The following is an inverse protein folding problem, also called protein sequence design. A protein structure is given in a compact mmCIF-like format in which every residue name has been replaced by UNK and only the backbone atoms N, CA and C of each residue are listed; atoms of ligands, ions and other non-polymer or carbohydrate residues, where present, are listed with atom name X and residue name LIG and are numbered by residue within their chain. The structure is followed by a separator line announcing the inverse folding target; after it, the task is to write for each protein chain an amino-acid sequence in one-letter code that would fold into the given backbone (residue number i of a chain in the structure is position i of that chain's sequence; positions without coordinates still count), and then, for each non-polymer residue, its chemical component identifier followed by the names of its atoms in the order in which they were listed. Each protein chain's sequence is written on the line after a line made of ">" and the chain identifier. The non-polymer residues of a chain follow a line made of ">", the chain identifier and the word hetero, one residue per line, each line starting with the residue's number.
data_IF_634733680180
#
_entry.id   IF_634733680180
#
_cell.length_a   1.000
_cell.length_b   1.000
_cell.length_c   1.000
_cell.angle_alpha   90.00
_cell.angle_beta   90.00
_cell.angle_gamma   90.00
#
_symmetry.space_group_name_H-M   'P 1'
#
loop_
_entity.id
_entity.type
_entity.pdbx_description
1 polymer ?
#
# COMPACT_ATOMS: atom_id res chain seq x y z
N UNK A 1 6.73 -6.28 -1.44
CA UNK A 1 7.44 -6.49 -3.30
C UNK A 1 8.68 -5.63 -2.89
N UNK A 2 9.00 -6.51 -4.04
CA UNK A 2 10.78 -5.47 -4.44
C UNK A 2 10.56 -4.83 -6.03
N UNK A 3 10.83 -3.98 -5.65
CA UNK A 3 10.78 -3.19 -7.26
C UNK A 3 12.03 -2.24 -7.29
N UNK A 4 12.84 -2.84 -8.55
CA UNK A 4 13.91 -1.82 -9.21
C UNK A 4 14.12 -2.22 -10.33
N UNK A 5 14.76 -1.74 -11.18
CA UNK A 5 14.67 -1.80 -13.19
C UNK A 5 16.47 -2.39 -12.83
N UNK A 6 16.45 -3.48 -13.93
CA UNK A 6 17.44 -4.13 -13.94
C UNK A 6 18.51 -2.97 -15.21
N UNK A 7 19.68 -2.68 -14.85
CA UNK A 7 20.32 -1.58 -15.70
C UNK A 7 21.37 -2.82 -16.61
N UNK A 8 21.16 -2.39 -17.81
CA UNK A 8 21.66 -2.95 -18.96
C UNK A 8 23.43 -2.76 -18.94
N UNK A 9 23.72 -1.79 -18.17
CA UNK A 9 25.38 -0.95 -18.15
C UNK A 9 26.18 -2.00 -17.21
N UNK A 10 25.46 -2.19 -16.39
CA UNK A 10 25.99 -3.27 -15.14
C UNK A 10 25.37 -3.85 -14.89
N UNK A 11 25.44 -5.68 -15.60
CA UNK A 11 25.34 -6.85 -15.62
C UNK A 11 25.00 -7.48 -14.03
N UNK A 12 26.00 -7.25 -13.43
CA UNK A 12 25.93 -7.66 -11.72
C UNK A 12 25.37 -7.21 -10.69
N UNK A 13 24.53 -5.86 -11.19
CA UNK A 13 23.30 -4.83 -10.37
C UNK A 13 22.65 -5.72 -9.52
N UNK A 14 21.94 -6.14 -10.71
CA UNK A 14 20.58 -7.17 -10.53
C UNK A 14 21.19 -8.15 -9.32
N UNK A 15 22.12 -9.13 -9.77
CA UNK A 15 22.25 -9.81 -8.68
C UNK A 15 23.12 -9.37 -7.34
N UNK A 16 23.31 -8.28 -7.38
CA UNK A 16 23.71 -7.22 -5.92
C UNK A 16 21.96 -7.11 -5.34
N UNK A 17 21.13 -6.78 -5.92
CA UNK A 17 20.00 -6.63 -5.38
C UNK A 17 19.37 -7.45 -5.02
N UNK A 18 19.08 -8.49 -5.76
CA UNK A 18 18.70 -9.85 -5.67
C UNK A 18 19.76 -10.59 -4.18
N UNK A 19 20.65 -10.15 -3.80
CA UNK A 19 21.34 -11.01 -2.90
C UNK A 19 22.40 -12.33 -3.23
N UNK A 20 21.64 -11.96 -4.67
CA UNK A 20 22.53 -13.07 -4.68
C UNK A 20 24.43 -13.19 -5.75
N UNK A 21 24.87 -12.14 -5.66
CA UNK A 21 26.22 -11.41 -5.51
C UNK A 21 27.27 -12.47 -4.10
N UNK A 22 26.75 -12.88 -2.93
CA UNK A 22 27.40 -13.70 -2.13
C UNK A 22 27.52 -15.21 -2.44
N UNK A 23 26.84 -15.89 -4.01
CA UNK A 23 26.90 -16.94 -4.33
C UNK A 23 28.07 -17.23 -5.44
N UNK A 24 28.35 -15.80 -5.64
CA UNK A 24 29.99 -15.25 -7.23
C UNK A 24 30.76 -16.03 -5.77
N UNK A 25 31.79 -16.83 -6.66
CA UNK A 25 33.48 -16.99 -6.02
C UNK A 25 34.27 -15.64 -6.20
N UNK A 26 34.90 -15.53 -5.13
CA UNK A 26 36.35 -14.49 -5.17
C UNK A 26 36.79 -14.93 -6.51
N UNK A 27 37.35 -13.67 -7.73
CA UNK A 27 38.09 -14.24 -8.64
C UNK A 27 39.83 -14.64 -8.17
N UNK A 28 40.36 -14.78 -8.17
CA UNK A 28 41.94 -15.62 -8.16
C UNK A 28 43.05 -14.34 -7.94
N UNK A 29 42.77 -14.20 -6.48
CA UNK A 29 43.81 -12.96 -6.25
C UNK A 29 45.20 -12.86 -6.54
N UNK A 30 45.80 -14.62 -6.70
CA UNK A 30 47.29 -14.99 -6.89
C UNK A 30 47.52 -14.67 -8.52
N UNK A 31 46.43 -14.11 -9.64
CA UNK A 31 46.82 -13.66 -10.69
C UNK A 31 47.40 -12.58 -11.03
N UNK A 32 48.64 -12.45 -11.14
CA UNK A 32 49.51 -10.37 -11.42
C UNK A 32 48.43 -9.58 -12.43
N UNK A 33 48.52 -8.43 -11.70
CA UNK A 33 47.35 -7.70 -12.21
C UNK A 33 45.96 -7.84 -11.54
N UNK A 34 45.93 -8.43 -10.60
CA UNK A 34 44.60 -8.73 -9.76
C UNK A 34 44.38 -7.30 -9.04
N UNK A 35 43.24 -6.44 -9.35
CA UNK A 35 42.81 -5.28 -8.73
C UNK A 35 41.77 -5.68 -7.99
N UNK A 36 41.35 -4.43 -7.08
CA UNK A 36 39.94 -4.79 -6.25
C UNK A 36 38.84 -4.60 -6.89
N UNK A 37 39.15 -4.00 -8.24
CA UNK A 37 37.74 -3.69 -9.40
C UNK A 37 37.71 -5.24 -10.08
N UNK A 38 38.05 -6.26 -10.35
CA UNK A 38 38.33 -7.29 -10.28
C UNK A 38 36.89 -8.55 -9.55
N UNK A 39 36.60 -7.82 -8.22
CA UNK A 39 35.92 -8.36 -7.33
C UNK A 39 34.33 -8.54 -7.45
N UNK A 40 33.58 -9.19 -6.63
CA UNK A 40 32.25 -8.83 -7.31
C UNK A 40 31.65 -7.95 -6.14
N UNK A 41 30.84 -6.64 -6.21
CA UNK A 41 30.34 -5.83 -4.88
C UNK A 41 29.16 -6.98 -3.74
N UNK A 42 29.58 -7.22 -2.93
CA UNK A 42 28.50 -8.19 -2.22
C UNK A 42 27.78 -7.35 -1.01
N UNK A 43 26.65 -7.88 -0.61
CA UNK A 43 25.67 -6.51 0.72
C UNK A 43 26.58 -6.58 1.35
N UNK A 44 26.26 -5.96 2.29
CA UNK A 44 26.87 -5.71 3.79
C UNK A 44 25.77 -6.09 5.13
N UNK A 45 25.00 -6.40 4.68
CA UNK A 45 23.80 -6.75 5.16
C UNK A 45 22.71 -8.08 5.10
N UNK A 46 22.29 -9.17 5.64
CA UNK A 46 21.70 -10.26 5.73
C UNK A 46 19.55 -9.85 5.32
N UNK A 47 19.58 -8.51 4.29
CA UNK A 47 17.96 -8.28 4.79
C UNK A 47 17.21 -9.01 3.09
N UNK A 48 16.89 -9.66 3.47
CA UNK A 48 15.87 -10.79 2.96
C UNK A 48 14.30 -10.11 2.50
N UNK A 49 13.99 -10.35 1.05
CA UNK A 49 12.47 -10.00 1.08
C UNK A 49 11.73 -11.19 2.36
N UNK A 50 10.40 -10.47 3.01
CA UNK A 50 9.77 -10.93 3.67
C UNK A 50 8.55 -11.17 2.71
N UNK A 51 8.46 -12.26 2.40
CA UNK A 51 7.17 -13.30 1.44
C UNK A 51 6.00 -13.95 2.08
N UNK A 52 6.28 -13.75 3.24
CA UNK A 52 4.96 -14.67 4.60
C UNK A 52 4.83 -13.56 5.13
N UNK A 53 3.88 -12.90 5.19
CA UNK A 53 3.19 -11.49 5.89
C UNK A 53 1.93 -12.09 6.46
N UNK A 54 1.82 -12.76 7.54
CA UNK A 54 0.49 -12.43 7.78
C UNK A 54 -0.11 -12.00 9.28
N UNK A 55 -1.22 -11.61 9.07
CA UNK A 55 -2.25 -10.80 10.18
C UNK A 55 -3.50 -11.32 10.28
N UNK A 56 -4.03 -11.88 11.39
CA UNK A 56 -5.18 -12.67 11.31
C UNK A 56 -6.22 -11.33 12.54
N UNK A 57 -7.62 -10.84 12.61
CA UNK A 57 -8.18 -10.58 13.31
C UNK A 57 -9.76 -10.75 12.71
N UNK A 58 -10.11 -10.92 14.05
CA UNK A 58 -11.96 -11.62 13.83
C UNK A 58 -12.57 -10.27 14.95
N UNK A 59 -12.99 -9.80 14.35
CA UNK A 59 -14.02 -8.70 14.64
C UNK A 59 -15.72 -9.04 13.67
N UNK A 60 -16.49 -8.95 14.16
CA UNK A 60 -17.37 -9.09 14.14
C UNK A 60 -17.96 -7.83 12.68
N UNK A 61 -18.39 -8.62 11.18
CA UNK A 61 -17.98 -7.65 10.32
C UNK A 61 -19.55 -6.40 10.11
N UNK A 62 -20.35 -7.16 10.74
CA UNK A 62 -21.74 -6.34 10.30
C UNK A 62 -22.53 -6.98 11.64
N UNK A 63 -23.68 -5.94 12.19
CA UNK A 63 -25.28 -6.53 13.23
C UNK A 63 -25.94 -5.51 12.43
N UNK A 64 -27.09 -5.57 12.04
CA UNK A 64 -28.24 -4.90 12.04
C UNK A 64 -29.53 -5.49 12.59
N UNK A 65 -30.38 -4.17 12.52
CA UNK A 65 -31.78 -4.67 13.12
C UNK A 65 -32.53 -3.76 12.66
N UNK A 66 -33.76 -4.12 12.52
CA UNK A 66 -34.81 -3.51 11.10
C UNK A 66 -36.53 -3.75 12.17
N UNK A 67 -37.35 -2.65 12.24
CA UNK A 67 -38.28 -2.66 13.07
C UNK A 67 -39.36 -2.21 11.90
N UNK A 68 -40.08 -3.10 11.39
CA UNK A 68 -41.27 -2.83 10.27
C UNK A 68 -42.41 -2.13 11.33
N UNK A 69 -42.85 -1.01 11.25
CA UNK A 69 -43.89 -0.08 11.10
C UNK A 69 -45.09 -0.12 10.88
N UNK A 70 -46.35 0.14 11.42
CA UNK A 70 -47.59 0.13 10.14
C UNK A 70 -47.98 1.38 10.66
N UNK A 71 -48.48 2.74 10.13
CA UNK A 71 -49.31 3.70 10.60
C UNK A 71 -50.13 3.72 9.69
N UNK A 72 -51.76 3.30 9.63
CA UNK A 72 -52.79 3.44 8.67
C UNK A 72 -52.24 2.81 7.54
N UNK A 73 -52.32 3.70 6.35
CA UNK A 73 -51.88 3.52 5.21
C UNK A 73 -50.53 3.19 4.51
N UNK A 74 -49.34 3.50 5.39
CA UNK A 74 -48.11 3.85 5.64
C UNK A 74 -47.55 2.62 6.37
N UNK A 75 -46.40 1.89 5.44
CA UNK A 75 -45.41 1.06 5.87
C UNK A 75 -43.96 1.83 6.06
N UNK A 76 -43.77 1.89 7.37
CA UNK A 76 -42.74 1.78 7.78
C UNK A 76 -41.58 1.19 8.16
N UNK A 77 -40.13 1.54 7.87
CA UNK A 77 -39.18 0.68 8.23
C UNK A 77 -38.11 1.42 8.71
N UNK A 78 -38.04 1.22 9.87
CA UNK A 78 -36.65 1.78 10.84
C UNK A 78 -35.41 1.23 10.88
N UNK A 79 -34.14 1.04 10.49
CA UNK A 79 -33.31 0.60 10.57
C UNK A 79 -31.99 1.26 11.50
N UNK A 80 -31.16 -0.06 12.25
CA UNK A 80 -29.92 0.45 12.89
C UNK A 80 -29.17 -0.54 13.08
N UNK A 81 -27.39 -0.13 12.71
CA UNK A 81 -26.96 -1.13 12.62
C UNK A 81 -25.61 -0.10 12.42
N UNK A 82 -24.68 -1.31 12.69
CA UNK A 82 -22.78 -1.35 13.20
C UNK A 82 -22.40 -1.85 12.09
N UNK A 83 -21.16 -1.72 11.31
CA UNK A 83 -20.51 -2.47 10.23
C UNK A 83 -18.85 -2.26 10.28
N UNK A 84 -18.41 -2.99 10.09
CA UNK A 84 -17.02 -2.57 9.94
C UNK A 84 -16.78 -2.10 8.11
N UNK A 85 -17.26 -0.60 8.23
CA UNK A 85 -16.41 0.09 6.94
C UNK A 85 -15.32 -0.06 5.91
N UNK A 86 -14.38 0.07 6.53
CA UNK A 86 -13.25 -0.66 5.80
C UNK A 86 -11.99 -0.78 6.69
N UNK A 87 -11.25 -2.50 5.97
CA UNK A 87 -10.15 -2.39 6.75
C UNK A 87 -8.66 -1.11 6.53
N UNK A 88 -7.92 -1.01 7.46
CA UNK A 88 -7.07 0.20 7.05
C UNK A 88 -5.75 -0.92 7.61
N UNK A 89 -5.69 -2.10 7.35
CA UNK A 89 -4.83 -3.15 7.22
C UNK A 89 -4.00 -2.56 6.19
N UNK A 90 -2.67 -2.86 6.47
CA UNK A 90 -1.41 -2.72 5.02
C UNK A 90 0.11 -2.86 5.54
N UNK A 91 0.46 -3.21 5.03
CA UNK A 91 1.98 -4.07 5.22
C UNK A 91 2.38 -3.59 3.35
N UNK A 92 3.52 -3.09 3.50
CA UNK A 92 4.89 -2.96 2.28
C UNK A 92 5.92 -2.67 2.63
N UNK A 93 6.97 -3.75 2.02
CA UNK A 93 8.31 -3.95 2.42
C UNK A 93 8.77 -3.70 1.08
N UNK A 94 9.75 -3.10 0.69
CA UNK A 94 10.66 -2.90 -0.43
C UNK A 94 11.85 -2.41 -0.12
N UNK A 95 12.94 -3.32 -0.49
CA UNK A 95 14.28 -3.54 0.11
C UNK A 95 15.41 -2.78 -1.25
N UNK A 96 14.62 -2.60 -2.06
CA UNK A 96 15.62 -1.56 -2.84
C UNK A 96 15.02 -0.77 -3.52
N UNK A 97 14.85 -0.03 -2.44
CA UNK A 97 14.74 1.66 -3.32
C UNK A 97 15.99 2.16 -3.31
N UNK A 98 16.18 2.88 -4.18
CA UNK A 98 16.75 3.58 -4.71
C UNK A 98 16.83 5.23 -5.15
N UNK A 99 17.92 5.95 -4.29
CA UNK A 99 17.41 7.41 -4.35
C UNK A 99 18.63 8.26 -4.61
N UNK A 100 18.85 8.57 -6.23
CA UNK A 100 17.95 8.94 -6.98
C UNK A 100 17.59 7.69 -7.93
N UNK A 101 16.37 7.55 -8.29
CA UNK A 101 15.89 6.22 -8.71
C UNK A 101 16.81 6.29 -9.82
N UNK A 102 17.36 5.19 -10.01
CA UNK A 102 17.98 5.13 -11.71
C UNK A 102 17.63 4.13 -12.13
N UNK A 103 17.55 5.00 -13.84
CA UNK A 103 17.40 4.63 -15.06
C UNK A 103 15.40 4.26 -14.81
N UNK A 104 14.84 4.67 -14.17
CA UNK A 104 13.54 4.68 -13.82
C UNK A 104 12.89 5.73 -14.51
N UNK A 105 13.81 6.91 -14.73
CA UNK A 105 13.31 8.24 -14.81
C UNK A 105 13.63 8.19 -16.39
N UNK A 106 12.49 8.58 -16.86
CA UNK A 106 12.17 9.42 -18.21
C UNK A 106 12.73 10.80 -18.06
N UNK A 107 13.25 11.22 -19.33
CA UNK A 107 13.42 10.90 -21.08
C UNK A 107 14.28 10.02 -20.78
N UNK A 108 14.38 9.22 -22.02
CA UNK A 108 15.25 8.11 -22.49
C UNK A 108 15.73 8.85 -23.68
N UNK A 109 17.50 8.95 -24.17
CA UNK A 109 18.38 8.12 -22.97
C UNK A 109 18.57 9.08 -22.26
N UNK A 110 18.49 8.10 -20.61
CA UNK A 110 19.27 8.30 -19.35
C UNK A 110 20.89 8.23 -19.98
N UNK A 111 21.60 9.67 -19.54
CA UNK A 111 22.87 9.80 -19.60
C UNK A 111 23.09 9.15 -18.82
N UNK A 112 24.33 8.32 -19.19
CA UNK A 112 25.40 7.32 -18.72
C UNK A 112 26.31 8.14 -17.62
N UNK A 113 26.56 7.94 -16.63
CA UNK A 113 27.43 8.38 -15.61
C UNK A 113 28.63 8.05 -16.35
N UNK A 114 29.91 9.32 -15.79
CA UNK A 114 31.29 9.00 -16.38
C UNK A 114 31.98 8.81 -15.19
N UNK A 115 33.24 8.72 -15.05
CA UNK A 115 34.58 8.05 -14.42
C UNK A 115 34.83 9.48 -13.93
N UNK A 116 34.80 10.82 -14.67
CA UNK A 116 34.97 12.41 -14.15
C UNK A 116 33.76 12.98 -13.01
N UNK A 117 32.44 12.04 -13.51
CA UNK A 117 31.26 12.85 -13.38
C UNK A 117 30.20 11.27 -12.72
N UNK A 118 30.60 10.55 -11.06
CA UNK A 118 29.73 9.41 -11.17
C UNK A 118 28.63 9.61 -10.53
N UNK A 119 27.28 9.00 -10.30
CA UNK A 119 26.35 9.03 -10.67
C UNK A 119 26.47 8.55 -8.45
N UNK A 120 26.02 9.13 -7.48
CA UNK A 120 26.00 8.60 -6.21
C UNK A 120 24.07 8.22 -5.71
N UNK A 121 24.30 7.09 -5.63
CA UNK A 121 22.60 6.77 -5.16
C UNK A 121 22.77 5.61 -3.59
N UNK A 122 21.72 6.52 -2.76
CA UNK A 122 21.54 5.96 -1.66
C UNK A 122 20.68 4.51 -1.90
N UNK A 123 21.07 3.14 -1.37
CA UNK A 123 20.34 2.03 -1.44
C UNK A 123 19.75 1.38 -0.23
N UNK A 124 18.20 1.53 0.31
CA UNK A 124 17.79 1.65 1.43
C UNK A 124 16.46 0.31 1.10
N UNK A 125 16.52 -0.29 2.06
CA UNK A 125 14.94 -0.35 2.43
C UNK A 125 13.26 0.39 3.20
N UNK A 126 12.51 0.24 2.74
CA UNK A 126 11.29 0.73 3.21
C UNK A 126 10.39 -0.34 3.39
N UNK A 127 10.46 -0.01 4.78
CA UNK A 127 9.04 -0.80 5.68
C UNK A 127 7.71 0.48 5.93
N UNK A 128 6.41 -0.22 5.55
CA UNK A 128 5.17 0.60 5.51
C UNK A 128 4.11 -0.52 6.15
N UNK A 129 3.89 -0.06 7.22
CA UNK A 129 3.16 -0.53 7.55
C UNK A 129 1.80 0.03 8.53
N UNK A 130 -0.05 -0.36 8.15
CA UNK A 130 -0.63 0.50 9.06
C UNK A 130 -1.60 -0.76 9.19
N UNK A 131 -2.24 -0.27 10.72
CA UNK A 131 -3.04 -1.25 11.10
C UNK A 131 -4.51 -0.68 11.82
N UNK A 132 -5.51 -1.01 11.68
CA UNK A 132 -6.36 0.06 11.93
C UNK A 132 -7.51 -0.93 11.00
N UNK A 133 -9.02 0.15 11.49
CA UNK A 133 -10.30 -0.20 11.09
C UNK A 133 -11.35 1.26 11.21
N UNK A 134 -12.04 1.14 9.85
CA UNK A 134 -12.95 2.04 10.28
C UNK A 134 -14.06 1.53 10.40
N UNK A 135 -14.76 1.63 11.21
CA UNK A 135 -16.41 1.70 12.17
C UNK A 135 -17.56 2.03 11.29
N UNK A 136 -18.79 1.66 10.70
CA UNK A 136 -19.81 2.63 10.63
C UNK A 136 -20.97 2.59 11.58
N UNK A 137 -21.53 3.15 11.86
CA UNK A 137 -23.23 3.03 13.00
C UNK A 137 -23.94 3.73 12.04
N UNK A 138 -24.75 3.26 11.54
CA UNK A 138 -25.78 3.71 10.76
C UNK A 138 -27.29 3.04 11.19
N UNK A 139 -28.02 4.52 11.25
CA UNK A 139 -29.65 4.39 10.57
C UNK A 139 -30.09 4.63 9.51
N UNK A 140 -31.55 3.90 9.08
CA UNK A 140 -32.28 3.94 8.08
C UNK A 140 -33.93 3.95 7.98
N UNK A 141 -34.26 5.06 7.77
CA UNK A 141 -35.81 5.06 7.20
C UNK A 141 -36.47 4.66 5.76
N UNK A 142 -37.30 4.17 5.77
CA UNK A 142 -37.85 3.42 4.36
C UNK A 142 -39.24 3.75 4.58
N UNK A 143 -40.09 4.32 4.06
CA UNK A 143 -41.21 4.14 3.72
C UNK A 143 -41.67 3.99 2.48
N UNK A 144 -43.38 3.34 2.61
CA UNK A 144 -44.32 3.42 1.11
C UNK A 144 -45.59 3.84 1.01
N UNK A 145 -45.83 3.79 -0.07
CA UNK A 145 -47.14 4.56 -0.11
C UNK A 145 -47.64 3.34 -1.54
N UNK A 146 -48.57 2.19 -0.97
CA UNK A 146 -48.72 1.33 -2.12
C UNK A 146 -49.50 1.61 -2.78
N UNK A 147 -50.80 2.83 -2.47
CA UNK A 147 -51.15 3.32 -3.86
C UNK A 147 -50.66 3.62 -4.77
N UNK A 148 -49.15 3.99 -4.88
CA UNK A 148 -48.56 4.74 -6.18
C UNK A 148 -46.84 3.83 -6.47
N UNK A 149 -47.55 2.75 -5.55
CA UNK A 149 -46.14 1.27 -5.46
C UNK A 149 -44.64 2.33 -5.63
N UNK A 150 -44.82 3.06 -4.62
CA UNK A 150 -43.08 3.81 -4.55
C UNK A 150 -43.14 3.91 -3.03
N UNK A 151 -41.83 3.60 -2.87
CA UNK A 151 -41.13 3.61 -1.77
C UNK A 151 -39.77 4.42 -1.38
N UNK A 152 -39.86 5.23 -0.64
CA UNK A 152 -38.92 6.21 -0.30
C UNK A 152 -38.05 5.68 1.10
N UNK A 153 -36.27 6.04 0.48
CA UNK A 153 -35.27 5.95 2.18
C UNK A 153 -34.42 7.21 2.66
N UNK A 154 -34.37 6.96 3.27
CA UNK A 154 -33.33 8.09 4.20
C UNK A 154 -32.67 6.86 4.91
N UNK A 155 -31.05 7.11 4.73
CA UNK A 155 -30.30 6.54 5.85
C UNK A 155 -28.53 7.43 6.17
N UNK A 156 -28.26 7.12 7.31
CA UNK A 156 -27.05 7.97 7.57
C UNK A 156 -26.48 7.12 8.03
N UNK A 157 -24.40 7.12 8.04
CA UNK A 157 -23.74 6.52 8.42
C UNK A 157 -22.82 7.52 9.27
N UNK A 158 -22.48 7.43 10.50
CA UNK A 158 -21.16 8.06 10.91
C UNK A 158 -20.32 7.07 11.35
N UNK A 159 -18.82 7.40 10.61
CA UNK A 159 -17.95 6.89 10.37
C UNK A 159 -16.62 7.00 11.53
N UNK A 160 -16.20 6.22 12.08
CA UNK A 160 -14.60 6.31 13.36
C UNK A 160 -14.50 5.19 13.30
N UNK A 161 -12.87 5.57 13.31
CA UNK A 161 -11.99 4.45 13.06
C UNK A 161 -10.51 5.38 13.51
N UNK A 162 -9.55 3.75 13.67
CA UNK A 162 -8.01 4.91 14.07
C UNK A 162 -7.11 3.64 13.19
N UNK A 163 -6.13 4.49 13.35
CA UNK A 163 -4.59 3.14 13.01
C UNK A 163 -3.48 3.38 13.36
N UNK A 164 -2.60 2.53 14.00
CA UNK A 164 -1.47 2.66 13.56
C UNK A 164 -0.14 2.85 12.69
N UNK A 165 0.27 3.69 12.37
CA UNK A 165 1.43 4.05 11.52
C UNK A 165 2.87 3.41 11.99
N UNK A 166 3.46 2.80 11.13
CA UNK A 166 4.68 1.96 11.25
C UNK A 166 5.53 2.58 10.02
N UNK A 167 6.55 3.36 10.41
CA UNK A 167 7.23 3.50 8.58
C UNK A 167 9.22 3.12 9.32
N UNK A 168 9.59 2.67 8.27
CA UNK A 168 10.94 2.42 8.95
C UNK A 168 11.48 2.35 7.53
N UNK A 169 13.11 3.14 7.63
CA UNK A 169 13.80 3.16 6.43
C UNK A 169 14.87 2.61 7.03
N UNK A 170 15.86 1.88 6.23
CA UNK A 170 17.06 1.17 6.77
C UNK A 170 18.38 1.78 5.62
N UNK A 171 19.20 2.01 5.66
CA UNK A 171 20.20 2.13 4.95
C UNK A 171 21.13 0.71 4.49
N UNK A 172 20.85 0.35 3.31
CA UNK A 172 22.09 -0.63 2.71
C UNK A 172 22.90 -0.58 2.32
N UNK A 173 23.09 0.56 1.86
CA UNK A 173 24.68 1.11 1.07
C UNK A 173 24.23 2.40 0.34
N UNK A 174 25.40 2.89 -0.06
CA UNK A 174 25.84 3.82 -1.13
C UNK A 174 26.24 2.86 -2.30
N UNK A 175 25.35 3.44 -3.70
CA UNK A 175 26.48 2.81 -4.32
C UNK A 175 26.47 4.18 -5.62
N UNK A 176 28.17 3.68 -6.16
CA UNK A 176 28.66 5.03 -6.63
C UNK A 176 29.00 4.25 -8.42
N UNK A 177 27.77 4.85 -9.20
CA UNK A 177 27.52 4.21 -10.34
C UNK A 177 29.06 5.11 -11.42
N UNK A 178 29.83 4.33 -12.10
CA UNK A 178 30.79 4.84 -12.86
C UNK A 178 30.90 4.02 -14.36
N UNK A 179 31.28 4.83 -15.36
CA UNK A 179 31.27 4.46 -16.64
C UNK A 179 31.00 2.95 -16.65
N UNK A 180 31.65 1.73 -16.57
CA UNK A 180 31.26 0.38 -16.56
C UNK A 180 31.34 -0.37 -15.30
N UNK A 181 31.35 0.61 -14.22
CA UNK A 181 31.31 -0.30 -12.59
C UNK A 181 30.85 0.55 -11.94
N UNK A 182 30.53 -0.30 -10.83
CA UNK A 182 29.65 0.29 -9.89
C UNK A 182 30.48 -0.47 -8.46
N UNK A 183 31.09 0.54 -6.87
CA UNK A 183 30.90 0.36 -6.06
C UNK A 183 30.07 0.50 -5.12
N UNK A 184 29.90 -0.01 -3.95
CA UNK A 184 28.89 -0.48 -2.94
C UNK A 184 29.77 0.12 -1.36
N UNK A 185 29.41 0.81 -1.20
CA UNK A 185 29.98 1.57 0.27
C UNK A 185 28.89 1.38 1.41
N UNK A 186 29.38 0.80 2.84
CA UNK A 186 28.11 0.55 3.93
C UNK A 186 27.98 1.95 4.18
N UNK A 187 26.51 1.56 5.11
CA UNK A 187 26.00 2.93 5.95
C UNK A 187 25.70 2.21 6.85
N UNK A 188 25.35 2.82 7.90
CA UNK A 188 24.42 2.45 8.82
C UNK A 188 23.83 4.14 9.18
N UNK A 189 22.62 3.27 8.83
CA UNK A 189 21.20 4.42 9.04
C UNK A 189 20.05 3.81 9.50
N UNK A 190 19.55 4.29 10.09
CA UNK A 190 17.95 3.95 10.03
C UNK A 190 16.86 5.00 11.15
N UNK A 191 15.91 4.75 10.20
CA UNK A 191 15.19 6.00 10.34
C UNK A 191 13.64 5.21 10.78
N UNK A 192 13.39 5.74 12.27
CA UNK A 192 11.76 4.46 12.46
C UNK A 192 10.86 5.80 12.48
N UNK A 193 9.24 5.93 12.13
CA UNK A 193 8.77 6.81 12.45
C UNK A 193 7.13 5.94 12.65
N UNK A 194 6.26 6.49 14.09
CA UNK A 194 5.51 6.03 14.42
C UNK A 194 4.49 6.70 14.76
N UNK A 195 3.22 6.23 14.75
CA UNK A 195 1.86 7.52 14.96
C UNK A 195 0.78 6.81 14.88
N UNK A 196 -0.20 7.45 15.60
CA UNK A 196 -2.02 7.10 15.03
C UNK A 196 -2.24 8.14 14.38
N UNK A 197 -3.28 7.58 13.77
CA UNK A 197 -3.95 8.47 12.74
C UNK A 197 -5.40 8.08 13.14
N UNK A 198 -6.20 9.26 13.02
CA UNK A 198 -7.45 9.49 13.60
C UNK A 198 -8.58 9.47 12.14
N UNK A 199 -9.51 9.22 12.12
CA UNK A 199 -10.36 9.28 10.80
C UNK A 199 -11.92 9.37 11.55
N UNK A 200 -13.11 10.11 11.32
CA UNK A 200 -13.94 10.37 11.38
C UNK A 200 -14.62 10.76 9.98
N UNK A 201 -15.89 10.40 9.57
CA UNK A 201 -16.93 11.07 8.39
C UNK A 201 -18.20 10.74 8.59
N UNK A 202 -18.97 11.32 7.88
CA UNK A 202 -20.53 10.74 7.76
C UNK A 202 -20.68 10.77 6.36
N UNK A 203 -21.85 10.02 5.74
CA UNK A 203 -22.27 9.45 4.71
C UNK A 203 -24.01 9.67 4.78
N UNK A 204 -24.91 10.44 4.29
CA UNK A 204 -26.26 10.32 3.65
C UNK A 204 -26.35 9.87 2.76
N UNK A 205 -27.97 8.76 2.30
CA UNK A 205 -28.32 8.62 1.21
C UNK A 205 -29.74 8.73 1.00
N UNK A 206 -30.05 9.19 -0.10
CA UNK A 206 -31.31 9.32 -0.48
C UNK A 206 -31.52 8.06 -1.50
N UNK A 207 -32.91 7.58 -1.25
CA UNK A 207 -33.18 6.82 -2.10
C UNK A 207 -35.00 6.87 -2.66
N UNK A 208 -35.06 5.73 -3.69
CA UNK A 208 -36.29 5.82 -4.33
C UNK A 208 -36.74 4.81 -5.02
N UNK A 209 -37.80 3.86 -4.79
CA UNK A 209 -38.51 2.98 -5.62
C UNK A 209 -39.55 2.63 -6.28
N UNK A 210 -39.55 2.98 -7.77
CA UNK A 210 -41.42 2.23 -8.00
C UNK A 210 -41.48 1.41 -8.73
N UNK A 211 -42.51 0.48 -8.23
CA UNK A 211 -42.09 -0.83 -8.49
C UNK A 211 -43.63 -1.17 -9.55
N UNK A 212 -43.49 -1.54 -10.37
CA UNK A 212 -44.60 -2.22 -11.16
C UNK A 212 -44.21 -3.82 -10.96
N UNK A 213 -45.59 -4.17 -11.89
CA UNK A 213 -45.74 -5.82 -11.99
C UNK A 213 -44.63 -6.70 -12.53
N UNK A 214 -43.85 -6.27 -13.34
CA UNK A 214 -42.85 -6.76 -14.03
C UNK A 214 -41.67 -6.11 -14.12
N UNK A 215 -41.32 -5.11 -13.65
CA UNK A 215 -40.25 -4.26 -13.72
C UNK A 215 -40.42 -3.49 -12.10
N UNK A 216 -39.48 -3.28 -11.58
CA UNK A 216 -39.19 -2.25 -10.37
C UNK A 216 -37.74 -1.10 -11.21
N UNK A 217 -38.29 0.19 -10.96
CA UNK A 217 -36.92 1.28 -10.80
C UNK A 217 -36.41 1.80 -9.97
N UNK A 218 -35.19 1.73 -9.48
CA UNK A 218 -34.72 2.30 -8.09
C UNK A 218 -34.00 3.42 -8.52
N UNK A 219 -33.95 4.63 -7.62
CA UNK A 219 -32.66 5.78 -7.98
C UNK A 219 -32.10 5.97 -6.28
N UNK A 220 -30.73 5.73 -5.94
CA UNK A 220 -30.40 6.37 -5.14
C UNK A 220 -29.17 6.91 -5.54
N UNK A 221 -29.30 7.96 -4.56
CA UNK A 221 -28.23 9.09 -4.31
C UNK A 221 -27.19 8.84 -2.68
N UNK A 222 -26.01 9.21 -3.15
CA UNK A 222 -25.08 9.41 -1.70
C UNK A 222 -24.61 11.13 -1.63
N UNK A 223 -24.96 11.65 -0.77
CA UNK A 223 -24.58 13.17 -0.73
C UNK A 223 -23.38 13.34 -0.32
N UNK A 224 -22.43 14.44 -1.00
CA UNK A 224 -21.22 14.46 -0.58
C UNK A 224 -20.71 14.63 0.96
#
# INVERSE_FOLDING_TARGET
>A
EQNYAPVRYYPNFSLLLEGLSSQIPEPDTTIPGFTAQDSVQRQFDNIGPNWSHSADQRKPLQASLAVPLSLGNVKVVAGVGAVRYASLQHYYQNNNVLSPGILSQRPLPTLRPTDDNPLEVEWRQSIRSRKGSIQGYGFALAGSIQKYNLAFGFSGLILDGSSDDYEQEIGRGNLTFFSNAFRLDSVNSRIIKTGTSDYSGSEFTLSSLISGRYVSLGVSVKLP
#
